data_IF_733343741955
#
_entry.id   IF_733343741955
#
_cell.length_a   1.000
_cell.length_b   1.000
_cell.length_c   1.000
_cell.angle_alpha   90.00
_cell.angle_beta   90.00
_cell.angle_gamma   90.00
#
_symmetry.space_group_name_H-M   'P 1'
#
loop_
_entity.id
_entity.type
_entity.pdbx_description
1 polymer ?
#
# COMPACT_ATOMS: atom_id res chain seq x y z
N UNK A 1 14.74 -2.62 0.68
CA UNK A 1 14.28 -1.26 0.87
C UNK A 1 15.62 -0.28 1.22
N UNK A 2 15.69 -0.54 2.97
CA UNK A 2 16.48 0.25 3.66
C UNK A 2 17.80 0.25 2.50
N UNK A 3 18.15 -0.55 2.31
CA UNK A 3 19.77 -0.34 1.05
C UNK A 3 19.09 0.38 0.01
N UNK A 4 17.91 0.72 -0.60
CA UNK A 4 17.43 1.99 -1.62
C UNK A 4 17.46 2.87 -0.88
N UNK A 5 17.36 3.43 0.37
CA UNK A 5 17.02 4.63 1.14
C UNK A 5 18.10 4.94 1.43
N UNK A 6 19.30 4.29 2.01
CA UNK A 6 20.54 5.12 1.70
C UNK A 6 21.32 5.38 0.45
N UNK A 7 20.55 5.44 -0.25
CA UNK A 7 20.69 6.12 -1.58
C UNK A 7 20.44 7.58 -1.69
N UNK A 8 19.62 7.91 -0.86
CA UNK A 8 18.85 9.22 -0.85
C UNK A 8 19.40 10.05 0.17
N UNK A 9 20.59 10.51 0.22
CA UNK A 9 21.82 11.22 1.34
C UNK A 9 20.44 12.61 1.92
N UNK A 10 20.09 13.45 0.92
CA UNK A 10 19.12 14.24 1.59
C UNK A 10 17.98 13.97 2.18
N UNK A 11 17.27 12.98 2.39
CA UNK A 11 16.42 12.45 3.05
C UNK A 11 16.57 11.49 3.79
N UNK A 12 15.51 11.62 5.28
CA UNK A 12 15.50 11.25 6.83
C UNK A 12 14.75 9.51 6.08
N UNK A 13 15.40 8.75 6.42
CA UNK A 13 14.76 7.63 6.36
C UNK A 13 14.37 7.24 7.77
N UNK A 14 13.02 7.15 7.82
CA UNK A 14 11.82 6.52 8.80
C UNK A 14 11.32 5.11 8.46
N UNK A 15 11.49 4.19 9.71
CA UNK A 15 10.92 2.66 9.85
C UNK A 15 9.74 3.11 10.20
N UNK A 16 8.22 2.18 9.80
CA UNK A 16 7.34 2.46 10.89
C UNK A 16 7.00 0.90 11.27
N UNK A 17 7.50 1.08 12.33
CA UNK A 17 7.10 -0.62 12.96
C UNK A 17 5.55 -0.76 13.13
N UNK A 18 5.50 -1.82 12.98
CA UNK A 18 4.30 -2.76 12.91
C UNK A 18 3.90 -2.74 14.82
N UNK A 19 2.45 -2.85 15.39
CA UNK A 19 2.56 -3.10 16.91
C UNK A 19 3.11 -4.27 17.17
N UNK A 20 2.79 -5.47 16.50
CA UNK A 20 2.71 -6.93 16.98
C UNK A 20 3.93 -7.36 16.76
N UNK A 21 5.19 -6.52 16.37
CA UNK A 21 6.80 -6.97 16.01
C UNK A 21 7.56 -6.15 16.66
N UNK A 22 8.18 -6.98 17.70
CA UNK A 22 9.34 -6.34 18.89
C UNK A 22 10.59 -5.31 18.33
N UNK A 23 10.89 -4.65 18.28
CA UNK A 23 12.01 -4.14 18.50
C UNK A 23 13.44 -4.35 17.86
N UNK A 24 13.48 -5.68 18.58
CA UNK A 24 14.83 -6.59 18.44
C UNK A 24 14.60 -7.38 17.29
N UNK A 25 13.66 -7.47 16.35
CA UNK A 25 13.44 -7.77 14.96
C UNK A 25 13.93 -6.95 14.05
N UNK A 26 13.16 -5.66 14.65
CA UNK A 26 14.21 -4.54 13.47
C UNK A 26 15.21 -3.87 13.90
N UNK A 27 16.09 -3.97 14.70
CA UNK A 27 17.41 -3.74 15.18
C UNK A 27 18.49 -4.68 14.89
N UNK A 28 17.78 -5.71 14.30
CA UNK A 28 19.08 -6.68 13.09
C UNK A 28 19.08 -5.89 12.09
N UNK A 29 18.45 -4.95 11.62
CA UNK A 29 18.38 -4.74 10.50
C UNK A 29 18.91 -3.19 10.20
N UNK A 30 18.56 -2.52 11.06
CA UNK A 30 18.78 -1.06 11.55
C UNK A 30 19.72 -0.49 12.27
N UNK A 31 20.24 -1.47 12.80
CA UNK A 31 21.76 -1.48 13.62
C UNK A 31 22.78 -0.72 12.69
N UNK A 32 23.39 0.41 12.87
CA UNK A 32 24.26 0.41 11.97
C UNK A 32 23.84 1.56 11.02
N UNK A 33 23.13 1.94 10.61
CA UNK A 33 22.25 2.61 10.11
C UNK A 33 21.74 3.90 9.90
N UNK A 34 21.39 5.12 9.20
CA UNK A 34 20.55 6.08 9.73
C UNK A 34 18.89 5.83 10.03
N UNK A 35 18.32 5.05 10.18
CA UNK A 35 16.93 4.20 9.98
C UNK A 35 16.71 5.09 11.45
N UNK A 36 15.52 5.54 11.63
CA UNK A 36 14.46 5.82 12.53
C UNK A 36 13.02 4.61 12.88
N UNK A 37 13.30 3.90 14.41
CA UNK A 37 12.31 3.00 13.80
C UNK A 37 11.01 4.17 14.82
N UNK A 38 9.95 4.04 14.33
CA UNK A 38 8.45 4.57 14.62
C UNK A 38 7.73 3.96 14.78
N UNK A 39 6.87 3.72 16.53
CA UNK A 39 5.78 2.92 16.78
C UNK A 39 5.10 3.24 17.24
N UNK A 40 3.82 2.53 16.51
CA UNK A 40 2.00 3.44 16.93
C UNK A 40 1.96 5.20 16.21
N UNK A 41 2.93 5.27 14.89
CA UNK A 41 2.42 6.49 14.59
C UNK A 41 2.71 6.78 13.05
N UNK A 42 1.77 5.74 12.28
CA UNK A 42 1.75 5.76 11.17
C UNK A 42 1.18 6.55 10.31
N UNK A 43 -0.05 7.31 10.71
CA UNK A 43 -0.32 8.62 10.40
C UNK A 43 0.17 9.55 10.42
N UNK A 44 0.55 9.80 11.89
CA UNK A 44 1.60 10.82 11.76
C UNK A 44 2.93 11.41 10.80
N UNK A 45 3.14 9.99 11.10
CA UNK A 45 4.45 9.81 10.02
C UNK A 45 4.26 10.07 8.59
N UNK A 46 3.36 9.52 8.07
CA UNK A 46 2.75 9.52 6.57
C UNK A 46 2.52 11.11 6.40
N UNK A 47 1.71 11.70 6.95
CA UNK A 47 1.61 13.11 7.10
C UNK A 47 2.59 14.10 7.09
N UNK A 48 4.19 13.48 7.27
CA UNK A 48 5.11 14.15 7.32
C UNK A 48 5.94 13.78 6.17
N UNK A 49 5.98 12.15 5.35
CA UNK A 49 6.53 11.73 4.34
C UNK A 49 5.97 12.35 3.33
N UNK A 50 7.85 12.42 2.25
CA UNK A 50 8.04 12.95 0.90
C UNK A 50 7.55 12.07 0.38
N UNK A 51 7.72 10.43 0.70
CA UNK A 51 7.61 9.49 -0.52
C UNK A 51 7.73 8.31 0.05
N UNK A 52 7.26 7.03 -0.32
CA UNK A 52 7.37 5.94 0.84
C UNK A 52 7.22 5.07 0.14
N UNK A 53 8.42 4.04 0.61
CA UNK A 53 8.44 2.23 0.03
C UNK A 53 7.56 1.95 0.50
N UNK A 54 6.74 0.43 0.13
CA UNK A 54 5.62 0.05 0.86
C UNK A 54 4.76 -0.87 0.61
N UNK A 55 4.87 -1.93 0.98
CA UNK A 55 4.65 -3.68 1.01
C UNK A 55 3.19 -3.31 0.06
N UNK A 56 2.64 -4.52 -0.38
CA UNK A 56 1.45 -4.70 -0.68
C UNK A 56 0.28 -5.18 0.57
N UNK A 57 -0.46 -4.71 0.29
CA UNK A 57 -1.56 -4.51 1.33
C UNK A 57 -2.53 -2.94 1.65
N UNK A 58 -3.22 -3.14 2.92
CA UNK A 58 -3.81 -1.69 3.25
C UNK A 58 -2.97 -0.25 3.18
N UNK A 59 -1.61 -0.97 3.77
CA UNK A 59 -0.79 0.51 4.15
C UNK A 59 -0.73 1.65 2.52
N UNK A 60 -0.57 0.28 1.43
CA UNK A 60 -0.44 0.99 0.15
C UNK A 60 -2.07 2.21 -0.13
N UNK A 61 -3.06 1.61 0.18
CA UNK A 61 -4.09 2.65 0.56
C UNK A 61 -4.30 3.49 1.29
N UNK A 62 -3.55 3.53 2.49
CA UNK A 62 -3.66 4.55 3.89
C UNK A 62 -2.56 5.20 3.16
N UNK A 63 -1.82 4.87 2.46
CA UNK A 63 -0.40 5.65 2.20
C UNK A 63 -0.95 6.77 0.78
N UNK A 64 -1.67 6.75 0.11
CA UNK A 64 -2.27 7.06 -1.55
C UNK A 64 -3.12 7.84 -0.28
N UNK A 65 -4.14 8.00 0.85
CA UNK A 65 -5.30 8.68 1.01
C UNK A 65 -4.58 10.04 2.32
N UNK A 66 -3.21 9.72 2.27
CA UNK A 66 -2.56 10.91 2.76
C UNK A 66 -1.75 11.55 1.74
N UNK A 67 -2.39 11.61 0.77
CA UNK A 67 -1.56 11.92 -0.32
C UNK A 67 0.14 12.10 -0.33
N UNK A 68 0.85 10.58 -0.11
CA UNK A 68 2.11 10.57 0.00
C UNK A 68 2.57 9.45 -1.43
N UNK A 69 3.25 9.99 -2.35
CA UNK A 69 3.57 9.46 -3.22
C UNK A 69 4.80 8.32 -3.13
N UNK A 70 4.19 6.85 -3.53
CA UNK A 70 4.68 5.71 -3.18
C UNK A 70 5.09 4.86 -4.16
N UNK A 71 6.13 3.79 -3.88
CA UNK A 71 6.62 2.52 -4.31
C UNK A 71 6.14 1.22 -4.67
N UNK A 72 5.47 0.43 -4.77
CA UNK A 72 5.20 -0.85 -4.00
C UNK A 72 5.69 -1.88 -4.15
N UNK A 73 6.45 -2.55 -3.17
CA UNK A 73 7.55 -3.22 -3.12
C UNK A 73 7.12 -4.93 -2.36
N UNK A 74 7.05 -5.54 -3.01
CA UNK A 74 6.77 -7.09 -2.52
C UNK A 74 8.01 -8.14 -3.15
N UNK A 75 9.20 -8.75 -1.89
CA UNK A 75 9.71 -9.67 -2.51
C UNK A 75 9.17 -10.85 -2.46
N UNK A 76 9.45 -11.67 -2.94
CA UNK A 76 8.83 -13.20 -3.56
C UNK A 76 10.29 -14.14 -3.24
N UNK A 77 10.43 -15.43 -3.04
CA UNK A 77 10.98 -16.05 -3.04
C UNK A 77 11.30 -17.45 -4.34
N UNK A 78 10.89 -17.20 -4.85
CA UNK A 78 10.65 -17.75 -6.62
C UNK A 78 10.38 -16.86 -7.95
N UNK A 79 10.93 -15.61 -8.03
CA UNK A 79 10.40 -14.32 -8.99
C UNK A 79 9.94 -15.30 -9.87
N UNK A 80 10.91 -15.77 -10.91
CA UNK A 80 10.00 -16.13 -11.79
C UNK A 80 9.06 -16.93 -12.41
N UNK A 81 8.20 -18.18 -10.88
CA UNK A 81 7.63 -19.02 -10.82
C UNK A 81 6.27 -17.93 -10.42
N UNK A 82 6.59 -16.44 -9.79
CA UNK A 82 5.49 -15.91 -9.41
C UNK A 82 5.49 -15.65 -10.66
N UNK A 83 6.29 -14.73 -11.32
CA UNK A 83 6.00 -14.12 -12.82
C UNK A 83 4.94 -14.73 -13.68
N UNK A 84 5.43 -16.05 -13.75
CA UNK A 84 4.53 -16.95 -14.55
C UNK A 84 2.84 -17.09 -14.22
N UNK A 85 3.13 -17.19 -12.71
CA UNK A 85 1.78 -17.43 -11.72
C UNK A 85 0.81 -16.18 -12.63
N UNK A 86 1.54 -14.72 -12.04
CA UNK A 86 0.55 -13.48 -12.62
C UNK A 86 0.53 -13.35 -14.00
N UNK A 87 0.99 -14.31 -14.85
CA UNK A 87 1.02 -13.91 -16.26
C UNK A 87 -0.06 -14.55 -16.81
N UNK A 88 -0.19 -15.96 -16.28
CA UNK A 88 -1.41 -16.78 -16.90
C UNK A 88 -2.18 -17.79 -15.76
N UNK A 89 -2.02 -17.33 -14.55
CA UNK A 89 -3.05 -18.24 -13.63
C UNK A 89 -3.71 -16.80 -12.97
N UNK A 90 -2.87 -15.80 -12.10
CA UNK A 90 -3.53 -15.12 -11.35
C UNK A 90 -4.65 -14.11 -12.11
N UNK A 91 -6.03 -14.18 -11.57
CA UNK A 91 -6.96 -12.98 -12.81
C UNK A 91 -6.65 -11.94 -12.09
N UNK A 92 -6.35 -11.22 -11.25
CA UNK A 92 -5.61 -10.00 -10.67
C UNK A 92 -4.57 -9.00 -11.74
N UNK A 93 -4.87 -8.00 -11.85
CA UNK A 93 -3.86 -7.10 -12.86
C UNK A 93 -2.88 -6.65 -11.92
N UNK A 94 -3.23 -6.22 -10.67
CA UNK A 94 -2.21 -5.46 -10.08
C UNK A 94 -2.27 -5.70 -8.74
N UNK A 95 -1.07 -5.98 -7.52
CA UNK A 95 -0.99 -6.24 -6.44
C UNK A 95 -1.39 -5.20 -5.51
N UNK A 96 -1.35 -4.17 -5.92
CA UNK A 96 -1.79 -2.60 -4.85
C UNK A 96 -3.09 -2.44 -5.07
N UNK A 97 -3.93 -2.20 -3.61
CA UNK A 97 -5.07 -1.68 -3.52
C UNK A 97 -5.07 -0.48 -4.00
N UNK A 98 -4.36 0.53 -4.48
CA UNK A 98 -4.36 1.61 -5.30
C UNK A 98 -4.54 1.16 -7.06
N UNK A 99 -3.83 0.55 -7.05
CA UNK A 99 -4.03 -0.08 -8.72
C UNK A 99 -5.50 -0.98 -9.09
N UNK A 100 -5.61 -2.16 -7.94
CA UNK A 100 -6.83 -2.59 -8.04
C UNK A 100 -8.57 -1.97 -8.29
N UNK A 101 -8.20 -0.67 -7.38
CA UNK A 101 -9.05 0.26 -7.51
C UNK A 101 -9.00 0.95 -8.41
N UNK A 102 -8.21 1.64 -8.95
CA UNK A 102 -7.82 2.59 -10.34
C UNK A 102 -8.07 1.62 -12.03
N UNK A 103 -7.99 0.31 -11.53
CA UNK A 103 -7.47 -0.65 -12.64
C UNK A 103 -6.76 0.00 -13.29
N UNK A 104 -5.16 0.76 -13.17
CA UNK A 104 -4.41 0.92 -14.10
C UNK A 104 -3.61 1.36 -13.25
N UNK A 105 -1.96 1.30 -13.26
CA UNK A 105 -0.83 1.45 -12.87
C UNK A 105 -0.75 3.04 -12.29
N UNK A 106 -1.22 3.20 -11.36
CA UNK A 106 -0.63 4.64 -10.54
C UNK A 106 0.64 4.42 -10.18
N UNK A 107 0.66 3.46 -8.98
CA UNK A 107 1.73 3.69 -8.44
C UNK A 107 2.78 1.95 -8.79
N UNK A 108 4.22 2.25 -9.27
CA UNK A 108 4.57 1.68 -9.61
C UNK A 108 5.14 0.07 -8.26
N UNK A 109 4.59 -0.67 -9.04
CA UNK A 109 4.46 -2.34 -8.35
C UNK A 109 6.18 -3.36 -8.53
N UNK A 110 6.79 -2.81 -7.53
CA UNK A 110 8.13 -3.88 -8.24
C UNK A 110 8.12 -5.45 -7.29
N UNK A 111 7.71 -6.63 -7.97
CA UNK A 111 7.62 -7.74 -8.06
C UNK A 111 8.20 -8.52 -8.47
N UNK A 112 8.58 -9.61 -7.77
CA UNK A 112 9.64 -10.70 -8.39
C UNK A 112 10.73 -10.32 -9.33
N UNK A 113 10.91 -10.77 -10.79
CA UNK A 113 11.91 -9.56 -11.34
C UNK A 113 12.49 -8.09 -11.05
N UNK A 114 10.79 -7.36 -10.91
CA UNK A 114 11.12 -5.90 -11.47
C UNK A 114 11.71 -5.61 -9.38
N UNK A 115 11.75 -6.47 -8.16
CA UNK A 115 12.37 -6.12 -6.94
C UNK A 115 13.72 -6.43 -6.83
N UNK A 116 14.60 -5.03 -7.67
CA UNK A 116 15.76 -4.76 -7.96
C UNK A 116 16.21 -3.92 -7.06
N UNK A 117 17.37 -3.54 -6.34
CA UNK A 117 17.79 -2.15 -5.72
C UNK A 117 17.95 -0.70 -6.52
N UNK A 118 18.46 -1.12 -8.00
CA UNK A 118 18.11 0.00 -9.39
C UNK A 118 17.04 0.50 -9.11
N UNK A 119 16.18 -0.60 -9.44
CA UNK A 119 14.54 -0.61 -10.14
C UNK A 119 13.87 0.71 -9.15
N UNK A 120 14.02 -0.31 -8.11
CA UNK A 120 13.09 0.29 -6.68
C UNK A 120 13.50 2.15 -6.71
N UNK A 121 15.09 2.33 -6.37
CA UNK A 121 15.92 3.40 -6.61
C UNK A 121 15.21 4.08 -7.64
N UNK A 122 14.98 3.76 -8.91
CA UNK A 122 15.01 4.70 -9.80
C UNK A 122 13.32 4.97 -9.89
N UNK A 123 12.35 3.82 -9.38
CA UNK A 123 11.03 4.96 -9.04
C UNK A 123 10.70 5.18 -7.92
N UNK A 124 11.07 5.62 -7.01
CA UNK A 124 11.17 6.33 -5.73
C UNK A 124 12.13 7.65 -6.71
N UNK A 125 12.82 7.89 -6.67
CA UNK A 125 13.15 9.19 -7.63
C UNK A 125 12.34 9.50 -8.55
N UNK A 126 11.57 9.16 -9.57
CA UNK A 126 10.38 9.42 -10.30
C UNK A 126 9.71 10.48 -9.55
N UNK A 127 9.51 10.05 -7.98
CA UNK A 127 8.47 10.67 -7.21
C UNK A 127 8.45 11.21 -6.56
N UNK A 128 9.55 11.99 -6.57
CA UNK A 128 10.01 13.06 -5.13
C UNK A 128 9.83 14.61 -5.59
N UNK A 129 9.63 15.39 -5.14
CA UNK A 129 9.99 16.77 -5.42
C UNK A 129 10.70 17.29 -6.55
N UNK A 130 9.95 17.71 -7.30
CA UNK A 130 10.65 18.38 -8.81
C UNK A 130 10.18 17.51 -10.38
N UNK A 131 10.23 15.76 -9.83
CA UNK A 131 10.13 15.22 -10.77
C UNK A 131 8.37 14.91 -10.92
N UNK A 132 8.42 15.00 -12.79
CA UNK A 132 6.73 14.78 -13.39
C UNK A 132 6.26 13.59 -12.72
N UNK A 133 6.55 12.52 -12.52
CA UNK A 133 5.95 11.34 -11.90
C UNK A 133 5.21 11.81 -10.52
N UNK A 134 5.54 12.13 -9.89
CA UNK A 134 5.08 12.81 -8.27
C UNK A 134 3.54 13.34 -8.89
N UNK A 135 3.92 14.80 -9.78
CA UNK A 135 2.45 15.35 -9.90
C UNK A 135 1.29 14.33 -10.44
N UNK A 136 1.89 13.74 -11.41
CA UNK A 136 0.74 12.63 -12.31
C UNK A 136 0.12 11.45 -11.19
N UNK A 137 1.00 11.03 -10.23
CA UNK A 137 0.35 10.13 -9.28
C UNK A 137 -0.51 11.17 -8.30
N UNK A 138 0.21 12.23 -7.77
CA UNK A 138 -1.12 12.89 -6.60
C UNK A 138 -2.37 13.05 -7.49
N UNK A 139 -2.54 13.71 -8.84
CA UNK A 139 -3.39 13.62 -9.74
C UNK A 139 -4.46 12.55 -9.93
N UNK A 140 -3.66 11.62 -10.03
CA UNK A 140 -4.75 9.82 -9.88
C UNK A 140 -5.09 9.30 -8.73
N UNK A 141 -4.34 9.88 -7.40
CA UNK A 141 -5.02 9.45 -6.36
C UNK A 141 -6.63 10.39 -6.00
N UNK A 142 -6.64 11.21 -6.88
CA UNK A 142 -8.15 11.69 -6.64
C UNK A 142 -9.22 10.72 -7.31
N UNK A 143 -8.86 9.93 -8.14
CA UNK A 143 -9.68 8.39 -8.75
C UNK A 143 -9.63 7.68 -7.90
N UNK A 144 -8.75 6.81 -7.19
CA UNK A 144 -8.81 6.36 -6.28
C UNK A 144 -9.49 6.90 -4.94
N UNK A 145 -9.80 8.41 -4.63
CA UNK A 145 -11.29 8.47 -3.40
C UNK A 145 -12.21 8.50 -4.21
N UNK A 146 -12.38 9.02 -5.54
CA UNK A 146 -13.66 9.08 -6.16
C UNK A 146 -14.73 8.01 -6.12
N UNK A 147 -13.69 6.15 -6.63
CA UNK A 147 -13.68 5.64 -6.49
C UNK A 147 -14.25 4.38 -5.14
N UNK A 148 -13.40 4.81 -4.04
CA UNK A 148 -14.15 4.40 -2.96
C UNK A 148 -15.72 5.11 -2.28
N UNK A 149 -15.51 6.47 -2.87
CA UNK A 149 -16.60 7.18 -2.37
C UNK A 149 -16.98 7.20 -1.10
N UNK A 150 -18.16 7.82 -0.64
CA UNK A 150 -18.70 8.73 0.77
C UNK A 150 -18.92 7.81 1.30
N UNK A 151 -19.31 6.31 1.14
CA UNK A 151 -20.48 5.56 1.92
C UNK A 151 -19.02 5.21 3.33
N UNK A 152 -20.21 4.91 4.14
CA UNK A 152 -19.55 4.87 5.69
C UNK A 152 -19.26 3.03 6.16
N UNK A 153 -18.75 2.56 5.36
CA UNK A 153 -18.36 0.71 5.26
C UNK A 153 -19.44 0.14 6.17
N UNK A 154 -18.72 0.68 8.02
CA UNK A 154 -19.40 -0.32 8.89
C UNK A 154 -21.47 0.06 9.32
N UNK A 155 -21.50 1.39 8.80
CA UNK A 155 -23.20 1.86 8.38
C UNK A 155 -23.99 0.94 7.52
N UNK A 156 -23.17 0.66 6.25
CA UNK A 156 -23.38 0.18 5.06
C UNK A 156 -23.79 -1.56 5.57
N UNK A 157 -22.83 -2.42 5.92
CA UNK A 157 -22.66 -2.98 6.52
C UNK A 157 -23.93 -3.89 7.95
N UNK A 158 -24.26 -2.82 8.53
CA UNK A 158 -25.31 -2.88 9.46
C UNK A 158 -26.44 -2.84 8.74
N UNK A 159 -26.34 -1.77 7.74
CA UNK A 159 -27.68 -1.53 6.88
C UNK A 159 -28.16 -3.54 6.42
N UNK A 160 -27.10 -3.63 5.45
CA UNK A 160 -26.92 -5.05 5.28
C UNK A 160 -27.51 -5.93 6.17
N UNK A 161 -27.06 -6.20 7.24
CA UNK A 161 -27.47 -6.99 8.30
C UNK A 161 -28.79 -6.78 8.52
N UNK A 162 -28.99 -6.01 8.95
CA UNK A 162 -30.77 -5.34 9.49
C UNK A 162 -31.19 -5.83 8.20
N UNK A 163 -31.47 -6.00 7.02
CA UNK A 163 -32.29 -6.03 5.88
C UNK A 163 -32.14 -7.65 5.87
N UNK A 164 -30.86 -8.76 6.16
CA UNK A 164 -31.17 -10.13 6.31
C UNK A 164 -32.14 -10.17 6.98
N UNK A 165 -31.82 -9.85 8.51
CA UNK A 165 -32.78 -10.31 9.75
C UNK A 165 -34.23 -10.03 9.15
N UNK A 166 -34.48 -8.66 9.13
CA UNK A 166 -36.23 -8.79 8.82
C UNK A 166 -36.42 -9.58 7.78
N UNK A 167 -35.96 -10.00 6.21
CA UNK A 167 -36.45 -10.93 5.07
C UNK A 167 -36.21 -12.17 5.78
N UNK A 168 -35.11 -13.11 6.90
CA UNK A 168 -35.41 -14.05 7.21
C UNK A 168 -36.63 -14.04 8.51
N UNK A 169 -36.99 -13.25 9.52
CA UNK A 169 -38.38 -13.78 9.64
C UNK A 169 -39.38 -13.45 9.44
N UNK A 170 -39.83 -12.62 8.27
CA UNK A 170 -40.77 -12.37 7.17
C UNK A 170 -41.14 -13.98 6.64
N UNK A 171 -39.66 -14.61 6.42
CA UNK A 171 -40.07 -15.22 5.53
C UNK A 171 -39.98 -16.71 7.04
N UNK A 172 -39.64 -17.07 7.83
CA UNK A 172 -40.44 -17.60 8.91
C UNK A 172 -41.76 -17.46 9.32
N UNK A 173 -42.52 -16.22 9.47
CA UNK A 173 -44.01 -15.88 9.34
C UNK A 173 -44.78 -16.49 8.47
N UNK A 174 -44.28 -16.45 7.43
CA UNK A 174 -44.93 -17.36 6.29
C UNK A 174 -44.93 -18.38 6.45
N UNK A 175 -43.87 -19.35 6.80
CA UNK A 175 -44.02 -20.79 6.86
C UNK A 175 -44.81 -21.46 8.14
N UNK A 176 -45.11 -20.08 8.80
CA UNK A 176 -46.02 -20.88 10.02
C UNK A 176 -47.45 -20.32 10.18
#
# INVERSE_FOLDING_TARGET
>A
MIEVAERFEDYQMVLAGAPSIDDAYYEKFIKGTPVKLVRNKTYPLLSHATAALVTSGTATLETALFDVPQVVCYETPVPHLIRFGFKHIIKVKFISLVNLIANKEIVPEMLADRFTVDGIANELYQILPGEPGRDKMLAEYQEVRTQLGDKVAPDEAAGIMFDLLVKRREMLLRMA
#
